data_IF_143336854018
#
_entry.id   IF_143336854018
#
_cell.length_a   1.000
_cell.length_b   1.000
_cell.length_c   1.000
_cell.angle_alpha   90.00
_cell.angle_beta   90.00
_cell.angle_gamma   90.00
#
_symmetry.space_group_name_H-M   'P 1'
#
loop_
_entity.id
_entity.type
_entity.pdbx_description
1 polymer ?
#
# COMPACT_ATOMS: atom_id res chain seq x y z
N UNK A 1 -19.45 -3.16 -36.66
CA UNK A 1 -19.41 -1.80 -37.21
C UNK A 1 -18.96 -1.41 -38.54
N UNK A 2 -19.57 -0.92 -39.36
CA UNK A 2 -18.82 0.03 -40.88
C UNK A 2 -18.69 0.96 -40.65
N UNK A 3 -19.63 2.33 -39.64
CA UNK A 3 -19.53 3.42 -39.95
C UNK A 3 -19.46 4.26 -41.45
N UNK A 4 -20.10 3.61 -41.99
CA UNK A 4 -20.35 4.02 -43.96
C UNK A 4 -21.28 5.04 -43.44
N UNK A 5 -22.03 5.24 -42.59
CA UNK A 5 -23.24 6.65 -43.15
C UNK A 5 -22.72 8.03 -41.85
N UNK A 6 -23.08 7.54 -40.54
CA UNK A 6 -22.75 8.47 -39.56
C UNK A 6 -21.86 7.66 -38.17
N UNK A 7 -21.76 8.78 -37.04
CA UNK A 7 -21.27 8.36 -36.03
C UNK A 7 -22.16 7.29 -34.90
N UNK A 8 -23.23 7.34 -35.13
CA UNK A 8 -24.85 6.95 -34.17
C UNK A 8 -24.78 5.45 -34.50
N UNK A 9 -24.62 5.09 -33.04
CA UNK A 9 -24.89 3.49 -32.60
C UNK A 9 -26.25 3.27 -33.69
N UNK A 10 -27.21 3.79 -32.72
CA UNK A 10 -28.76 3.37 -33.42
C UNK A 10 -29.09 3.62 -35.10
N UNK A 11 -27.97 3.68 -35.77
CA UNK A 11 -28.44 4.02 -37.53
C UNK A 11 -27.82 2.27 -38.06
N UNK A 12 -29.05 1.65 -38.88
CA UNK A 12 -28.74 0.60 -39.04
C UNK A 12 -27.74 0.33 -40.41
N UNK A 13 -27.62 1.36 -40.85
CA UNK A 13 -26.11 1.58 -42.29
C UNK A 13 -25.11 1.72 -41.52
N UNK A 14 -24.56 1.98 -40.50
CA UNK A 14 -23.44 1.42 -39.71
C UNK A 14 -23.10 -0.13 -39.10
N UNK A 15 -24.08 -0.55 -39.17
CA UNK A 15 -24.24 -2.54 -38.96
C UNK A 15 -23.77 -3.41 -40.27
N UNK A 16 -23.25 -4.04 -40.11
CA UNK A 16 -23.34 -5.34 -41.20
C UNK A 16 -24.41 -6.18 -40.97
N UNK A 17 -25.19 -6.00 -42.55
CA UNK A 17 -26.69 -6.67 -42.43
C UNK A 17 -27.82 -5.68 -41.84
N UNK A 18 -27.59 -4.45 -41.25
CA UNK A 18 -28.26 -3.89 -41.20
C UNK A 18 -28.77 -3.94 -39.38
N UNK A 19 -28.24 -4.86 -39.14
CA UNK A 19 -28.67 -5.10 -37.41
C UNK A 19 -27.87 -4.34 -36.30
N UNK A 20 -28.65 -3.37 -36.12
CA UNK A 20 -28.58 -2.59 -35.17
C UNK A 20 -28.01 -3.01 -33.37
N UNK A 21 -27.06 -3.24 -32.84
CA UNK A 21 -26.90 -3.88 -31.30
C UNK A 21 -28.17 -3.33 -30.81
N UNK A 22 -29.22 -3.92 -29.87
CA UNK A 22 -30.07 -3.18 -28.64
C UNK A 22 -30.55 -4.56 -28.28
N UNK A 23 -31.17 -3.97 -27.19
CA UNK A 23 -31.43 -4.63 -26.06
C UNK A 23 -30.56 -6.22 -25.89
N UNK A 24 -30.49 -7.26 -26.18
CA UNK A 24 -29.82 -8.26 -25.95
C UNK A 24 -30.22 -9.14 -27.54
N UNK A 25 -30.39 -8.57 -28.73
CA UNK A 25 -30.29 -9.08 -29.98
C UNK A 25 -29.02 -9.67 -30.28
N UNK A 26 -27.67 -8.84 -29.93
CA UNK A 26 -26.51 -9.42 -30.19
C UNK A 26 -25.68 -9.18 -29.33
N UNK A 27 -24.79 -10.49 -29.08
CA UNK A 27 -23.74 -10.94 -27.94
C UNK A 27 -22.65 -9.84 -27.92
N UNK A 28 -21.93 -9.98 -29.31
CA UNK A 28 -20.50 -9.59 -28.91
C UNK A 28 -20.53 -8.68 -30.52
N UNK A 29 -19.70 -7.55 -29.77
CA UNK A 29 -19.60 -6.24 -31.22
C UNK A 29 -18.13 -6.39 -31.02
N UNK A 30 -17.67 -6.05 -32.73
CA UNK A 30 -16.15 -5.72 -32.97
C UNK A 30 -16.57 -4.30 -34.04
N UNK A 31 -16.06 -3.32 -33.59
CA UNK A 31 -15.61 -1.92 -34.22
C UNK A 31 -13.96 -1.76 -35.42
N UNK A 32 -14.00 -1.95 -35.71
CA UNK A 32 -12.62 -2.24 -36.25
C UNK A 32 -11.94 -0.97 -36.77
N UNK A 33 -10.68 -0.83 -36.68
CA UNK A 33 -10.25 0.80 -37.06
C UNK A 33 -10.90 1.71 -37.86
N UNK A 34 -11.21 2.62 -38.22
CA UNK A 34 -11.17 3.66 -39.04
C UNK A 34 -11.46 5.07 -38.60
N UNK A 35 -12.13 6.38 -39.31
CA UNK A 35 -12.04 7.36 -38.78
C UNK A 35 -13.93 7.22 -38.21
N UNK A 36 -13.43 8.41 -37.26
CA UNK A 36 -14.60 8.90 -36.63
C UNK A 36 -15.01 8.32 -35.12
N UNK A 37 -15.51 8.50 -34.27
CA UNK A 37 -16.00 7.96 -33.11
C UNK A 37 -17.45 6.77 -32.77
N UNK A 38 -17.67 5.87 -32.16
CA UNK A 38 -19.13 5.54 -32.34
C UNK A 38 -19.68 6.35 -31.27
N UNK A 39 -20.77 6.64 -31.40
CA UNK A 39 -21.60 7.49 -30.57
C UNK A 39 -22.61 6.36 -29.99
N UNK A 40 -22.99 6.18 -28.54
CA UNK A 40 -24.01 5.71 -27.95
C UNK A 40 -24.95 6.57 -26.95
N UNK A 41 -25.51 7.15 -27.62
CA UNK A 41 -26.34 8.51 -26.77
C UNK A 41 -27.66 7.66 -26.55
N UNK A 42 -28.55 8.33 -25.33
CA UNK A 42 -29.71 8.27 -24.74
C UNK A 42 -30.53 7.37 -25.89
N UNK A 43 -30.90 7.40 -27.22
CA UNK A 43 -31.81 7.16 -28.09
C UNK A 43 -31.50 5.25 -28.56
N UNK A 44 -30.40 5.10 -27.89
CA UNK A 44 -29.90 3.85 -27.91
C UNK A 44 -30.74 2.79 -26.99
N UNK A 45 -30.93 4.04 -25.61
CA UNK A 45 -31.75 2.66 -24.61
C UNK A 45 -31.03 1.87 -23.82
N UNK A 46 -31.43 0.82 -23.48
CA UNK A 46 -30.61 -0.11 -22.86
C UNK A 46 -30.15 -1.17 -24.02
N UNK A 47 -28.52 -1.68 -23.78
CA UNK A 47 -28.14 -2.37 -24.52
C UNK A 47 -27.52 -3.30 -23.42
N UNK A 48 -27.27 -4.61 -23.99
CA UNK A 48 -26.61 -5.27 -22.97
C UNK A 48 -26.04 -6.39 -24.33
N UNK A 49 -24.77 -6.54 -24.05
CA UNK A 49 -23.48 -7.51 -24.84
C UNK A 49 -23.12 -8.30 -23.94
N UNK A 50 -22.99 -9.34 -24.46
CA UNK A 50 -21.72 -10.04 -23.86
C UNK A 50 -20.19 -9.22 -23.80
N UNK A 51 -19.63 -8.81 -24.95
CA UNK A 51 -18.24 -8.22 -25.26
C UNK A 51 -18.40 -7.09 -26.24
N UNK A 52 -17.93 -5.99 -26.30
CA UNK A 52 -17.05 -5.01 -26.92
C UNK A 52 -16.02 -4.82 -26.85
N UNK A 53 -15.35 -5.13 -28.09
CA UNK A 53 -14.43 -4.39 -28.51
C UNK A 53 -14.05 -3.59 -29.40
N UNK A 54 -13.27 -2.43 -29.82
CA UNK A 54 -13.31 -1.41 -30.47
C UNK A 54 -11.87 -0.95 -30.71
N UNK A 55 -11.80 -0.62 -32.04
CA UNK A 55 -10.47 0.32 -32.30
C UNK A 55 -10.68 1.31 -33.00
N UNK A 56 -12.33 2.09 -32.49
CA UNK A 56 -12.42 3.55 -32.60
C UNK A 56 -12.57 3.96 -31.43
N UNK A 57 -13.03 4.88 -30.97
CA UNK A 57 -13.27 5.97 -29.95
C UNK A 57 -14.27 5.52 -29.82
N UNK A 58 -14.99 5.28 -28.39
CA UNK A 58 -16.39 5.13 -28.06
C UNK A 58 -17.08 6.43 -26.72
N UNK A 59 -17.91 6.95 -27.67
CA UNK A 59 -18.66 7.77 -27.07
C UNK A 59 -19.91 7.84 -26.19
N UNK A 60 -19.90 7.76 -25.10
CA UNK A 60 -21.18 7.56 -24.10
C UNK A 60 -21.75 9.03 -24.03
N UNK A 61 -23.06 9.40 -23.81
CA UNK A 61 -23.63 10.60 -24.10
C UNK A 61 -24.68 10.77 -23.45
N UNK A 62 -25.50 9.26 -23.25
CA UNK A 62 -26.59 8.66 -22.45
C UNK A 62 -26.88 7.27 -22.62
N UNK A 63 -28.21 7.05 -22.46
CA UNK A 63 -28.57 5.39 -22.60
C UNK A 63 -27.87 4.51 -21.32
N UNK A 64 -28.16 3.26 -21.67
CA UNK A 64 -27.20 2.07 -20.06
C UNK A 64 -27.07 1.04 -21.18
N UNK A 65 -25.49 1.25 -21.24
CA UNK A 65 -24.28 0.23 -21.67
C UNK A 65 -24.05 -1.05 -21.00
N UNK A 66 -24.81 -2.67 -20.97
CA UNK A 66 -24.50 -3.56 -20.07
C UNK A 66 -23.52 -4.50 -20.78
N UNK A 67 -22.39 -4.67 -19.89
CA UNK A 67 -21.14 -5.52 -20.57
C UNK A 67 -21.41 -7.12 -19.39
N UNK A 68 -21.45 -8.23 -20.07
CA UNK A 68 -21.09 -9.30 -19.66
C UNK A 68 -19.94 -9.57 -18.93
N UNK A 69 -18.72 -9.53 -20.38
CA UNK A 69 -17.84 -10.24 -19.97
C UNK A 69 -16.94 -8.78 -20.17
N UNK A 70 -16.85 -8.11 -20.96
CA UNK A 70 -15.49 -7.31 -21.57
C UNK A 70 -15.95 -6.35 -22.60
N UNK A 71 -15.43 -5.06 -22.52
CA UNK A 71 -15.08 -3.85 -22.87
C UNK A 71 -13.72 -3.80 -23.30
N UNK A 72 -13.46 -3.56 -24.75
CA UNK A 72 -11.95 -3.26 -24.51
C UNK A 72 -12.16 -1.95 -25.45
N UNK A 73 -11.37 -1.17 -25.40
CA UNK A 73 -10.98 -0.23 -26.44
C UNK A 73 -9.94 1.21 -26.06
N UNK A 74 -9.77 1.54 -27.33
CA UNK A 74 -8.42 2.33 -27.09
C UNK A 74 -8.79 3.75 -26.77
N UNK A 75 -9.79 4.57 -26.71
CA UNK A 75 -10.52 5.48 -26.20
C UNK A 75 -11.57 5.89 -25.86
N UNK A 76 -11.97 6.32 -25.09
CA UNK A 76 -13.27 6.50 -24.91
C UNK A 76 -13.89 7.49 -23.84
N UNK A 77 -14.59 8.06 -24.28
CA UNK A 77 -15.36 9.41 -23.36
C UNK A 77 -16.81 8.98 -23.21
N UNK A 78 -16.74 9.52 -22.18
CA UNK A 78 -18.26 9.47 -21.31
C UNK A 78 -18.66 10.77 -20.57
N UNK A 79 -20.21 11.74 -21.49
CA UNK A 79 -20.79 12.93 -20.47
C UNK A 79 -21.79 12.06 -19.99
N UNK A 80 -22.60 11.34 -20.01
CA UNK A 80 -23.86 10.82 -19.68
C UNK A 80 -24.31 9.37 -19.60
N UNK A 81 -25.25 8.88 -19.29
CA UNK A 81 -25.40 7.38 -19.17
C UNK A 81 -24.79 6.97 -18.44
N UNK A 82 -24.96 5.10 -18.18
CA UNK A 82 -24.62 4.30 -17.20
C UNK A 82 -24.09 3.29 -18.56
N UNK A 83 -22.75 3.32 -17.88
CA UNK A 83 -22.44 1.54 -18.36
C UNK A 83 -21.94 0.85 -17.70
N UNK A 84 -22.33 -0.32 -17.29
CA UNK A 84 -22.29 -1.35 -16.09
C UNK A 84 -22.24 -2.57 -16.71
N UNK A 85 -21.68 -3.69 -15.75
CA UNK A 85 -21.79 -5.03 -15.66
C UNK A 85 -21.11 -6.09 -15.20
N UNK A 86 -20.86 -6.96 -15.36
CA UNK A 86 -20.38 -8.16 -14.53
C UNK A 86 -18.97 -8.11 -15.22
N UNK A 87 -18.62 -7.65 -16.45
CA UNK A 87 -17.35 -7.84 -17.25
C UNK A 87 -16.10 -6.81 -17.05
N UNK A 88 -15.07 -6.69 -17.57
CA UNK A 88 -14.15 -6.05 -17.48
C UNK A 88 -14.18 -4.61 -18.52
N UNK A 89 -13.95 -3.84 -17.59
CA UNK A 89 -13.54 -2.18 -18.81
C UNK A 89 -12.24 -2.20 -18.68
N UNK A 90 -11.84 -2.07 -20.03
CA UNK A 90 -9.87 -1.60 -19.93
C UNK A 90 -10.06 -0.61 -21.26
N UNK A 91 -9.35 0.29 -20.99
CA UNK A 91 -8.93 1.85 -21.74
C UNK A 91 -7.26 1.49 -21.91
N UNK A 92 -7.00 1.53 -23.18
CA UNK A 92 -5.54 1.45 -23.17
C UNK A 92 -5.19 2.55 -23.81
N UNK A 93 -5.62 3.51 -23.91
CA UNK A 93 -4.63 5.18 -24.35
C UNK A 93 -5.43 6.56 -23.90
N UNK A 94 -7.27 6.30 -24.13
CA UNK A 94 -7.34 7.78 -23.58
C UNK A 94 -9.20 8.07 -23.00
N UNK A 95 -8.82 8.39 -21.72
CA UNK A 95 -10.12 8.58 -20.90
C UNK A 95 -10.62 9.62 -20.91
N UNK A 96 -12.07 10.29 -20.97
CA UNK A 96 -12.56 11.24 -20.48
C UNK A 96 -13.77 11.43 -20.30
N UNK A 97 -14.19 11.39 -18.46
CA UNK A 97 -15.48 11.32 -17.94
C UNK A 97 -15.82 12.47 -17.73
N UNK A 98 -16.50 13.18 -17.90
CA UNK A 98 -17.64 14.50 -17.65
C UNK A 98 -18.73 14.10 -16.69
N UNK A 99 -19.22 13.14 -16.92
CA UNK A 99 -20.79 12.71 -16.44
C UNK A 99 -20.49 11.52 -16.39
N UNK A 100 -22.17 11.30 -16.46
CA UNK A 100 -22.82 9.65 -15.95
C UNK A 100 -22.32 8.66 -15.01
N UNK A 101 -22.41 7.24 -15.19
CA UNK A 101 -21.28 6.40 -14.21
C UNK A 101 -20.79 5.12 -15.06
N UNK A 102 -19.81 4.37 -14.17
CA UNK A 102 -19.31 3.23 -14.36
C UNK A 102 -19.35 2.58 -13.59
N UNK A 103 -19.79 1.49 -13.59
CA UNK A 103 -20.45 -0.13 -12.50
C UNK A 103 -19.71 -0.95 -13.50
N UNK A 104 -18.56 -1.92 -13.07
CA UNK A 104 -18.02 -2.83 -14.11
C UNK A 104 -17.58 -3.69 -12.83
N UNK A 105 -17.48 -5.00 -13.28
CA UNK A 105 -16.79 -6.38 -12.50
C UNK A 105 -14.81 -5.53 -12.26
N UNK A 106 -14.44 -5.10 -13.38
CA UNK A 106 -13.07 -4.49 -12.58
C UNK A 106 -12.87 -3.31 -14.04
N UNK A 107 -12.42 -2.37 -13.59
CA UNK A 107 -12.12 -1.02 -14.42
C UNK A 107 -10.53 -0.88 -14.68
N UNK A 108 -9.91 -0.60 -15.92
CA UNK A 108 -8.68 -0.61 -16.04
C UNK A 108 -8.50 0.58 -16.99
N UNK A 109 -7.65 1.32 -16.40
CA UNK A 109 -7.67 2.61 -17.37
C UNK A 109 -6.21 3.10 -17.83
N UNK A 110 -5.90 2.97 -18.62
CA UNK A 110 -4.73 3.85 -19.13
C UNK A 110 -4.75 5.38 -19.98
N UNK A 111 -4.24 5.94 -19.11
CA UNK A 111 -3.59 7.72 -20.08
C UNK A 111 -2.54 7.68 -20.34
N UNK A 112 -2.43 7.34 -21.57
CA UNK A 112 -1.02 7.26 -22.84
C UNK A 112 -0.33 8.94 -22.68
N UNK A 113 -1.08 9.91 -22.57
CA UNK A 113 -0.54 11.29 -22.51
C UNK A 113 -1.79 11.90 -21.95
N UNK A 114 -1.13 13.14 -21.00
CA UNK A 114 -1.52 13.95 -20.65
C UNK A 114 -2.25 14.03 -19.29
N UNK A 115 -2.79 14.44 -18.26
CA UNK A 115 -3.81 14.17 -17.32
C UNK A 115 -5.20 13.27 -17.24
N UNK A 116 -5.15 12.42 -16.28
CA UNK A 116 -5.84 11.46 -16.49
C UNK A 116 -7.28 12.10 -15.36
N UNK A 117 -8.47 11.96 -15.61
CA UNK A 117 -9.42 12.94 -14.97
C UNK A 117 -10.32 11.88 -14.96
N UNK A 118 -11.42 11.33 -13.76
CA UNK A 118 -12.31 10.11 -13.49
C UNK A 118 -12.95 11.06 -12.83
N UNK A 119 -14.60 10.41 -13.03
CA UNK A 119 -15.63 10.74 -11.99
C UNK A 119 -16.30 9.54 -11.29
N UNK A 120 -17.97 9.00 -11.61
CA UNK A 120 -18.42 7.93 -11.28
C UNK A 120 -17.60 6.98 -11.40
N UNK A 121 -16.79 6.05 -10.58
CA UNK A 121 -16.20 4.93 -11.00
C UNK A 121 -16.51 3.98 -9.48
N UNK A 122 -17.26 2.55 -9.97
CA UNK A 122 -17.58 1.69 -8.98
C UNK A 122 -17.29 0.42 -9.73
N UNK A 123 -15.80 -0.41 -9.02
CA UNK A 123 -15.88 -1.83 -9.10
C UNK A 123 -14.85 -2.60 -7.99
N UNK A 124 -15.09 -3.81 -7.67
CA UNK A 124 -13.97 -4.35 -6.91
C UNK A 124 -12.23 -4.02 -6.89
N UNK A 125 -12.03 -4.19 -8.38
CA UNK A 125 -10.73 -3.57 -8.56
C UNK A 125 -10.84 -2.24 -9.67
N UNK A 126 -9.68 -1.29 -9.29
CA UNK A 126 -9.61 0.27 -9.77
C UNK A 126 -8.70 0.24 -9.90
N UNK A 127 -7.81 0.32 -11.58
CA UNK A 127 -6.65 0.69 -11.56
C UNK A 127 -6.22 1.83 -12.83
N UNK A 128 -5.97 3.12 -12.55
CA UNK A 128 -5.52 4.21 -12.91
C UNK A 128 -4.59 4.26 -13.12
N UNK A 129 -3.99 4.98 -14.68
CA UNK A 129 -2.78 4.83 -14.97
C UNK A 129 -2.50 5.95 -16.09
N UNK A 130 -1.79 6.73 -15.57
CA UNK A 130 -1.43 8.12 -16.40
C UNK A 130 0.30 8.03 -16.26
N UNK A 131 0.74 7.89 -17.14
CA UNK A 131 2.72 7.56 -17.78
C UNK A 131 3.04 8.57 -17.79
N UNK A 132 2.23 9.50 -18.21
CA UNK A 132 2.64 11.00 -18.79
C UNK A 132 1.62 12.04 -17.99
N UNK A 133 1.08 12.07 -17.14
CA UNK A 133 0.47 13.05 -16.31
C UNK A 133 0.33 12.94 -14.81
N UNK A 134 -0.81 13.76 -14.49
CA UNK A 134 -1.24 13.25 -13.20
C UNK A 134 -2.43 12.51 -13.31
N UNK A 135 -3.18 12.07 -11.96
CA UNK A 135 -4.35 11.60 -11.62
C UNK A 135 -5.44 12.68 -11.03
N UNK A 136 -6.71 12.55 -11.28
CA UNK A 136 -7.66 13.66 -10.66
C UNK A 136 -8.72 12.97 -10.86
N UNK A 137 -9.97 13.48 -9.32
CA UNK A 137 -11.12 13.38 -9.86
C UNK A 137 -12.39 14.58 -9.91
N UNK A 138 -13.30 13.72 -10.18
CA UNK A 138 -14.28 14.65 -10.32
C UNK A 138 -15.74 13.89 -9.63
N UNK A 139 -15.90 13.28 -9.29
CA UNK A 139 -16.94 12.12 -8.59
C UNK A 139 -16.22 11.15 -7.67
N UNK A 140 -17.05 10.21 -7.01
CA UNK A 140 -16.69 9.12 -6.08
C UNK A 140 -16.31 8.15 -6.86
N UNK A 141 -15.12 7.74 -5.66
CA UNK A 141 -14.44 5.85 -6.42
C UNK A 141 -14.79 5.05 -5.57
N UNK A 142 -15.81 4.08 -6.04
CA UNK A 142 -15.39 2.97 -4.91
C UNK A 142 -15.11 1.56 -5.35
N UNK A 143 -14.77 0.86 -4.45
CA UNK A 143 -14.15 -0.52 -4.65
C UNK A 143 -13.59 -1.16 -3.19
N UNK A 144 -12.72 -2.40 -3.51
CA UNK A 144 -12.36 -3.43 -2.80
C UNK A 144 -10.79 -2.52 -2.71
N UNK A 145 -10.36 -2.61 -4.06
CA UNK A 145 -8.73 -2.49 -4.06
C UNK A 145 -8.68 -0.66 -5.45
N UNK A 146 -7.92 0.05 -5.28
CA UNK A 146 -7.52 1.47 -5.41
C UNK A 146 -6.22 0.63 -6.18
N UNK A 147 -5.57 0.51 -7.34
CA UNK A 147 -4.21 0.95 -8.02
C UNK A 147 -3.73 2.57 -8.23
N UNK A 148 -3.09 2.92 -7.75
CA UNK A 148 -2.79 4.28 -9.00
C UNK A 148 -1.54 4.22 -9.30
N UNK A 149 -0.99 4.74 -10.61
CA UNK A 149 0.44 4.82 -11.32
C UNK A 149 0.58 6.41 -12.40
N UNK A 150 1.34 7.15 -11.71
CA UNK A 150 1.21 8.51 -12.38
C UNK A 150 2.43 9.30 -12.51
N UNK A 151 2.97 10.17 -13.35
CA UNK A 151 4.19 10.59 -13.29
C UNK A 151 4.26 12.24 -12.93
N UNK A 152 3.05 13.14 -12.81
CA UNK A 152 2.81 14.44 -11.95
C UNK A 152 2.01 14.20 -10.69
N UNK A 153 1.86 13.42 -10.04
CA UNK A 153 1.02 13.08 -8.97
C UNK A 153 -0.42 12.15 -9.08
N UNK A 154 -1.08 12.25 -7.91
CA UNK A 154 -2.74 11.57 -7.54
C UNK A 154 -3.47 12.73 -6.68
N UNK A 155 -4.26 13.12 -7.01
CA UNK A 155 -4.94 13.60 -6.48
C UNK A 155 -6.75 13.38 -6.08
N UNK A 156 -7.19 12.70 -5.29
CA UNK A 156 -7.94 11.85 -5.14
C UNK A 156 -8.79 11.62 -3.57
N UNK A 157 -9.74 13.48 -3.20
CA UNK A 157 -10.22 13.81 -2.26
C UNK A 157 -11.38 14.12 -2.11
N UNK A 158 -12.05 13.32 -3.20
CA UNK A 158 -13.79 13.77 -2.91
C UNK A 158 -13.86 12.45 -1.48
N UNK A 159 -14.68 13.03 -0.87
CA UNK A 159 -15.15 12.24 0.53
C UNK A 159 -16.28 10.99 0.75
N UNK A 160 -16.93 10.96 -0.80
CA UNK A 160 -17.54 9.93 -1.16
C UNK A 160 -16.33 8.22 -1.38
N UNK A 161 -15.09 8.47 -1.77
CA UNK A 161 -14.09 7.48 -1.86
C UNK A 161 -14.41 6.83 -0.57
N UNK A 162 -14.35 5.02 -1.30
CA UNK A 162 -14.74 4.18 -0.63
C UNK A 162 -13.86 2.55 -1.43
N UNK A 163 -12.37 2.28 -0.71
CA UNK A 163 -11.82 1.19 -0.85
C UNK A 163 -11.14 0.78 0.57
N UNK A 164 -11.37 -0.32 0.85
CA UNK A 164 -10.67 -1.49 1.39
C UNK A 164 -9.09 -1.42 1.26
N UNK A 165 -8.41 -0.97 -0.06
CA UNK A 165 -6.93 -1.48 0.02
C UNK A 165 -6.85 -0.07 -0.74
N UNK A 166 -5.69 0.37 -0.63
CA UNK A 166 -4.25 1.39 -1.74
C UNK A 166 -3.62 0.73 -1.57
N UNK A 167 -3.12 0.66 -3.05
CA UNK A 167 -1.91 0.97 -3.56
C UNK A 167 -1.47 2.19 -4.80
N UNK A 168 -0.80 3.18 -4.26
CA UNK A 168 -0.34 4.77 -5.38
C UNK A 168 1.59 4.57 -5.47
N UNK A 169 1.74 5.11 -6.92
CA UNK A 169 3.06 5.37 -7.32
C UNK A 169 3.01 6.37 -7.76
N UNK A 170 3.44 7.55 -7.73
CA UNK A 170 4.04 8.53 -8.87
C UNK A 170 5.44 8.94 -9.21
N UNK A 171 5.79 8.34 -10.09
CA UNK A 171 7.26 8.51 -10.94
C UNK A 171 7.94 9.43 -10.77
N UNK A 172 7.09 10.86 -11.03
CA UNK A 172 8.11 12.30 -10.85
C UNK A 172 7.95 13.34 -10.20
N UNK A 173 7.20 14.12 -10.61
CA UNK A 173 6.40 15.46 -9.28
C UNK A 173 5.42 15.25 -9.02
N UNK A 174 5.11 16.22 -8.05
CA UNK A 174 3.46 16.05 -7.54
C UNK A 174 3.28 14.87 -6.40
N UNK A 175 1.74 15.43 -5.76
CA UNK A 175 1.61 14.80 -4.74
C UNK A 175 0.57 13.85 -4.71
N UNK A 176 0.78 12.84 -3.63
CA UNK A 176 -0.12 11.58 -3.75
C UNK A 176 -1.16 12.52 -2.92
N UNK A 177 -2.25 12.34 -3.03
CA UNK A 177 -3.42 13.05 -1.85
C UNK A 177 -4.84 11.95 -2.27
N UNK A 178 -5.18 11.27 -0.98
CA UNK A 178 -6.29 10.94 -1.44
C UNK A 178 -7.29 10.29 0.33
N UNK A 179 -8.31 11.08 0.03
CA UNK A 179 -9.45 10.98 0.98
C UNK A 179 -10.21 9.70 1.04
N UNK A 180 -10.52 9.05 1.63
CA UNK A 180 -11.08 8.06 1.75
C UNK A 180 -12.29 7.90 3.18
N UNK A 181 -13.11 6.78 3.24
CA UNK A 181 -14.06 6.51 4.00
C UNK A 181 -14.12 4.71 4.62
N UNK A 182 -14.25 4.13 5.69
CA UNK A 182 -14.25 2.84 5.99
C UNK A 182 -12.88 2.48 6.02
N UNK A 183 -12.82 1.28 6.96
CA UNK A 183 -10.89 0.76 7.13
C UNK A 183 -10.53 0.88 5.35
N UNK A 184 -9.06 1.27 5.55
CA UNK A 184 -8.26 1.27 4.77
C UNK A 184 -7.26 0.31 4.86
N UNK A 185 -6.78 -0.58 4.27
CA UNK A 185 -5.25 -1.07 4.20
C UNK A 185 -4.59 -0.12 3.22
N UNK A 186 -2.93 0.11 3.79
CA UNK A 186 -2.57 1.08 2.79
C UNK A 186 -1.33 -0.39 2.46
N UNK A 187 -1.70 -0.96 1.10
CA UNK A 187 -0.82 -2.11 0.73
C UNK A 187 0.86 -1.43 0.01
N UNK A 188 0.86 -0.23 -0.29
CA UNK A 188 2.08 0.67 -0.48
C UNK A 188 2.00 1.98 -1.19
N UNK A 189 2.82 2.44 -0.76
CA UNK A 189 2.52 4.16 -1.54
C UNK A 189 3.98 4.54 -1.68
N UNK A 190 4.34 4.51 -3.02
CA UNK A 190 6.08 5.21 -3.58
C UNK A 190 5.85 6.60 -3.90
N UNK A 191 5.67 7.89 -3.69
CA UNK A 191 5.88 9.19 -4.06
C UNK A 191 7.43 9.29 -4.60
N UNK A 192 8.08 9.10 -5.61
CA UNK A 192 9.27 10.10 -6.08
C UNK A 192 9.27 11.83 -6.14
N UNK A 193 8.64 11.95 -5.81
CA UNK A 193 8.18 13.66 -6.10
C UNK A 193 6.96 14.22 -5.24
N UNK A 194 7.21 14.86 -3.83
CA UNK A 194 5.97 15.41 -3.76
C UNK A 194 5.44 14.92 -2.38
N UNK A 195 4.63 15.38 -2.02
CA UNK A 195 4.14 14.71 -0.64
C UNK A 195 2.75 13.69 -0.72
N UNK A 196 2.76 12.78 0.34
CA UNK A 196 2.16 12.38 0.36
C UNK A 196 1.20 12.47 1.56
N UNK A 197 0.03 12.71 1.35
CA UNK A 197 -1.09 13.17 2.23
C UNK A 197 -2.57 12.69 2.32
N UNK A 198 -2.52 11.51 3.09
CA UNK A 198 -3.81 10.43 3.52
C UNK A 198 -5.05 10.80 4.70
N UNK A 199 -6.04 11.39 4.45
CA UNK A 199 -7.36 11.25 5.02
C UNK A 199 -8.25 10.15 5.01
N UNK A 200 -8.46 9.16 6.16
CA UNK A 200 -8.94 8.18 5.81
C UNK A 200 -10.12 8.37 6.95
N UNK A 201 -11.61 8.43 6.86
CA UNK A 201 -12.69 8.72 7.97
C UNK A 201 -12.75 6.88 8.36
N UNK A 202 -12.33 6.80 8.96
CA UNK A 202 -12.18 5.33 9.44
C UNK A 202 -10.47 4.66 9.97
N UNK A 203 -10.26 3.57 10.08
CA UNK A 203 -9.15 3.20 10.38
C UNK A 203 -8.05 2.87 9.22
N UNK A 204 -6.86 2.81 9.55
CA UNK A 204 -5.77 3.08 8.67
C UNK A 204 -4.70 1.41 8.91
N UNK A 205 -4.45 0.68 8.60
CA UNK A 205 -3.44 -0.01 8.49
C UNK A 205 -2.47 -0.24 7.65
N UNK A 206 -0.97 -0.35 7.63
CA UNK A 206 -0.21 -0.48 6.52
C UNK A 206 0.63 -1.75 6.59
N UNK A 207 0.16 -2.19 5.35
CA UNK A 207 1.03 -3.72 5.19
C UNK A 207 2.43 -3.45 4.52
N UNK A 208 2.46 -2.72 3.35
CA UNK A 208 3.68 -2.14 2.72
C UNK A 208 4.33 -1.44 3.07
N UNK A 209 5.37 -0.71 2.17
CA UNK A 209 6.36 0.88 3.03
C UNK A 209 5.34 1.67 2.14
N UNK A 210 5.85 3.09 3.12
CA UNK A 210 5.34 4.26 2.62
C UNK A 210 6.58 5.10 2.17
N UNK A 211 6.73 5.57 1.17
CA UNK A 211 8.20 6.28 0.73
C UNK A 211 7.44 7.93 0.00
N UNK A 212 8.44 8.63 0.29
CA UNK A 212 8.60 9.86 0.01
C UNK A 212 9.46 10.81 0.18
N UNK A 213 10.89 10.52 -0.49
CA UNK A 213 12.37 10.58 -0.27
C UNK A 213 12.83 12.06 -0.50
N UNK A 214 11.87 12.32 -0.45
CA UNK A 214 11.43 14.76 -1.46
C UNK A 214 10.71 15.28 -0.75
N UNK A 215 9.81 14.50 0.20
CA UNK A 215 8.41 15.38 0.88
C UNK A 215 8.18 14.64 1.66
N UNK A 216 7.18 15.38 2.07
CA UNK A 216 6.11 15.12 3.71
C UNK A 216 5.67 14.03 3.60
N UNK A 217 5.18 13.23 4.81
CA UNK A 217 4.20 12.42 4.82
C UNK A 217 3.24 12.34 5.91
N UNK A 218 2.16 12.90 5.35
CA UNK A 218 1.07 12.75 6.36
C UNK A 218 -0.20 11.88 6.30
N UNK A 219 -0.29 11.52 7.40
CA UNK A 219 -1.65 10.56 6.98
C UNK A 219 -2.51 10.69 8.47
N UNK A 220 -3.71 11.07 8.39
CA UNK A 220 -4.89 10.98 9.61
C UNK A 220 -5.67 10.25 9.17
N UNK A 221 -5.42 9.26 10.38
CA UNK A 221 -6.92 8.17 10.71
C UNK A 221 -7.73 8.50 11.57
N UNK A 222 -8.97 8.59 11.17
CA UNK A 222 -9.91 8.84 11.98
C UNK A 222 -10.82 7.60 12.56
N UNK A 223 -9.06 6.60 13.42
CA UNK A 223 -9.09 5.56 14.69
C UNK A 223 -9.85 4.58 13.70
N UNK A 224 -8.72 3.42 14.10
CA UNK A 224 -7.22 3.29 14.64
C UNK A 224 -6.22 3.92 13.28
N UNK A 225 -4.47 3.84 13.52
CA UNK A 225 -3.63 3.96 12.95
C UNK A 225 -2.91 3.07 13.38
N UNK A 226 -2.40 2.25 12.31
CA UNK A 226 -1.35 0.90 12.90
C UNK A 226 -0.35 0.88 11.39
N UNK A 227 0.61 1.58 11.85
CA UNK A 227 1.76 1.25 10.44
C UNK A 227 2.39 -0.08 10.99
N UNK A 228 2.90 -0.53 9.73
CA UNK A 228 2.85 -2.04 9.86
C UNK A 228 4.44 -2.71 9.79
N UNK A 229 4.98 -3.34 9.44
CA UNK A 229 6.27 -3.50 9.19
C UNK A 229 6.89 -2.67 8.08
N UNK A 230 6.24 -2.90 7.25
CA UNK A 230 6.81 -1.87 5.52
C UNK A 230 7.37 -0.43 5.89
N UNK A 231 6.91 0.18 7.58
CA UNK A 231 7.37 1.14 7.93
C UNK A 231 7.11 2.52 6.99
N UNK A 232 7.54 3.58 7.25
CA UNK A 232 7.61 5.18 6.73
C UNK A 232 8.83 5.38 6.16
N UNK A 233 9.30 6.43 5.49
CA UNK A 233 10.43 7.18 4.95
C UNK A 233 10.27 7.91 3.97
N UNK A 234 10.24 9.03 4.76
CA UNK A 234 10.30 10.62 4.08
C UNK A 234 11.59 11.56 4.12
N UNK A 235 11.51 11.93 3.21
CA UNK A 235 12.91 13.19 3.23
C UNK A 235 12.69 14.37 4.03
N UNK A 236 11.17 14.91 4.20
CA UNK A 236 10.90 15.74 4.95
C UNK A 236 9.85 15.48 6.22
N UNK A 237 9.19 15.68 6.86
CA UNK A 237 8.32 15.12 8.12
C UNK A 237 7.94 13.62 8.12
N UNK A 238 7.81 13.52 9.12
CA UNK A 238 6.43 12.22 9.02
C UNK A 238 5.41 12.81 10.31
N UNK A 239 4.35 12.80 9.64
CA UNK A 239 3.32 13.33 10.34
C UNK A 239 1.89 12.58 10.52
N UNK A 240 1.88 11.75 11.78
CA UNK A 240 0.54 10.37 11.86
C UNK A 240 -0.29 11.20 13.19
N UNK A 241 -1.58 11.25 12.55
CA UNK A 241 -2.71 11.62 13.37
C UNK A 241 -3.60 10.54 13.76
N UNK A 242 -4.06 9.83 14.88
CA UNK A 242 -4.81 9.28 14.98
C UNK A 242 -6.05 9.69 16.04
N UNK A 243 -7.06 10.18 15.15
CA UNK A 243 -8.26 10.95 15.89
C UNK A 243 -9.44 10.08 16.46
N UNK A 244 -10.09 10.33 17.43
CA UNK A 244 -10.88 9.43 17.96
C UNK A 244 -12.21 9.37 17.56
N UNK A 245 -12.51 10.21 16.53
CA UNK A 245 -13.86 10.25 15.32
C UNK A 245 -14.98 8.90 15.64
N UNK A 246 -14.12 7.93 15.10
CA UNK A 246 -15.40 6.79 14.74
C UNK A 246 -14.98 5.29 15.97
N UNK A 247 -13.85 5.54 16.36
CA UNK A 247 -13.27 4.18 18.02
C UNK A 247 -12.18 5.02 18.29
N UNK A 248 -11.83 4.58 19.03
CA UNK A 248 -10.41 4.77 20.37
C UNK A 248 -9.21 5.39 19.00
N UNK A 249 -9.03 6.65 19.62
CA UNK A 249 -7.59 7.00 18.77
C UNK A 249 -6.09 6.56 18.69
N UNK A 250 -5.98 5.45 18.78
CA UNK A 250 -4.94 4.30 19.01
C UNK A 250 -4.05 4.77 17.70
N UNK A 251 -2.52 4.62 18.01
CA UNK A 251 -1.72 4.83 17.33
C UNK A 251 -0.18 3.70 17.63
N UNK A 252 -0.52 2.80 16.84
CA UNK A 252 0.41 1.65 16.61
C UNK A 252 0.99 1.57 15.48
N UNK A 253 2.89 1.54 16.43
CA UNK A 253 4.11 1.77 15.30
C UNK A 253 4.68 0.66 15.34
N UNK A 254 4.39 -0.81 13.98
CA UNK A 254 5.31 -2.27 14.35
C UNK A 254 6.34 -1.92 13.28
N UNK A 255 6.77 -0.93 12.68
CA UNK A 255 7.34 -0.50 11.50
C UNK A 255 8.10 0.90 11.96
N UNK A 256 9.06 0.34 10.73
CA UNK A 256 10.25 2.06 11.07
C UNK A 256 9.78 3.17 10.37
N UNK A 257 10.01 4.02 11.63
CA UNK A 257 9.42 5.41 10.75
C UNK A 257 11.35 6.78 10.87
N UNK A 258 11.34 7.20 9.59
CA UNK A 258 12.60 7.74 8.85
C UNK A 258 12.48 8.66 8.37
N UNK A 259 11.87 10.30 9.00
CA UNK A 259 11.87 11.39 8.44
C UNK A 259 13.12 12.08 8.43
N UNK A 260 12.95 12.58 7.33
CA UNK A 260 14.65 13.71 7.16
C UNK A 260 14.70 15.21 7.43
N UNK A 261 13.54 15.01 8.29
CA UNK A 261 13.57 16.54 9.62
C UNK A 261 13.00 15.80 11.14
N UNK A 262 11.51 16.22 10.97
CA UNK A 262 11.02 15.84 12.16
C UNK A 262 9.80 14.76 12.35
N UNK A 263 9.83 13.82 12.98
CA UNK A 263 8.53 13.00 13.44
C UNK A 263 7.44 13.68 14.08
N UNK A 264 6.21 13.63 13.90
CA UNK A 264 5.12 14.19 14.98
C UNK A 264 3.86 12.94 14.94
N UNK A 265 3.73 12.65 16.36
CA UNK A 265 2.67 11.51 16.59
C UNK A 265 1.90 12.07 17.23
N UNK A 266 0.74 12.10 17.19
CA UNK A 266 -0.69 12.54 17.54
C UNK A 266 -1.62 11.07 17.67
N UNK A 267 -1.95 10.69 19.23
CA UNK A 267 -2.81 9.70 19.68
C UNK A 267 -3.50 9.97 20.31
N UNK A 268 -4.88 10.14 19.56
CA UNK A 268 -5.96 10.77 20.64
C UNK A 268 -6.69 10.10 21.92
N UNK A 269 -6.02 8.93 21.64
CA UNK A 269 -5.90 7.42 22.92
C UNK A 269 -4.75 7.28 22.81
N UNK A 270 -4.25 5.73 22.95
CA UNK A 270 -2.64 5.04 23.45
C UNK A 270 -2.16 5.43 22.11
N UNK A 271 -0.70 5.32 22.13
CA UNK A 271 0.13 4.96 21.37
C UNK A 271 1.03 4.00 21.69
N UNK A 272 1.23 3.22 20.98
CA UNK A 272 2.28 1.62 21.25
C UNK A 272 3.45 2.09 19.73
N UNK A 273 4.44 2.10 20.71
CA UNK A 273 6.13 1.92 19.61
C UNK A 273 6.10 0.92 20.00
N UNK A 274 6.38 0.19 19.07
CA UNK A 274 6.97 -1.17 19.08
C UNK A 274 8.26 -1.52 17.79
N UNK A 275 8.48 -0.19 17.18
CA UNK A 275 9.83 0.37 16.50
C UNK A 275 10.41 1.18 16.58
N UNK A 276 11.75 1.26 15.58
CA UNK A 276 12.39 2.71 15.34
C UNK A 276 11.58 4.07 15.07
N UNK A 277 11.82 5.32 15.77
CA UNK A 277 11.31 6.19 15.01
C UNK A 277 12.01 7.01 15.05
N UNK A 278 12.29 8.06 14.05
CA UNK A 278 13.92 8.75 13.96
C UNK A 278 13.03 9.73 12.82
N UNK A 279 13.78 11.06 13.00
CA UNK A 279 13.55 12.60 12.70
C UNK A 279 15.02 13.00 12.73
N UNK A 280 15.71 13.63 11.67
CA UNK A 280 16.76 14.00 11.88
C UNK A 280 16.60 15.29 12.78
N UNK A 281 15.67 16.02 13.01
CA UNK A 281 16.07 17.01 13.92
C UNK A 281 14.72 16.93 14.88
N UNK A 282 14.12 16.31 15.50
CA UNK A 282 13.64 15.64 16.69
C UNK A 282 12.53 14.55 16.39
N UNK A 283 11.88 14.24 17.85
CA UNK A 283 10.76 13.71 17.64
C UNK A 283 9.83 13.87 18.52
N UNK A 284 8.61 14.37 18.24
CA UNK A 284 7.43 14.70 19.35
C UNK A 284 5.70 13.42 19.19
N UNK A 285 5.80 13.21 20.22
CA UNK A 285 4.58 12.03 20.61
C UNK A 285 3.66 12.69 21.88
N UNK A 286 2.40 12.65 21.32
CA UNK A 286 1.45 12.86 22.34
C UNK A 286 0.79 11.48 22.24
N UNK A 287 0.03 11.26 23.34
CA UNK A 287 -1.20 10.40 23.39
C UNK A 287 -2.06 10.76 24.31
N UNK A 288 -3.42 10.77 24.16
CA UNK A 288 -4.57 11.16 25.69
C UNK A 288 -4.18 10.16 26.81
N UNK A 289 -4.15 8.81 26.98
CA UNK A 289 -4.69 8.24 27.77
C UNK A 289 -2.87 7.02 28.07
N UNK A 290 -2.31 6.73 27.15
CA UNK A 290 -1.57 5.78 27.81
C UNK A 290 -0.21 5.53 26.70
N UNK A 291 1.14 5.25 26.44
CA UNK A 291 2.26 5.20 25.93
C UNK A 291 3.39 4.15 26.43
N UNK A 292 3.04 3.09 25.40
CA UNK A 292 3.64 1.73 25.55
C UNK A 292 4.69 1.49 24.84
N UNK A 293 6.15 1.50 25.22
CA UNK A 293 7.67 0.48 24.15
C UNK A 293 7.47 -1.04 24.43
N UNK A 294 7.44 -1.10 23.10
CA UNK A 294 8.41 -2.50 22.95
C UNK A 294 9.80 -2.59 22.70
N UNK A 295 9.94 -3.66 22.52
CA UNK A 295 11.70 -4.04 22.82
C UNK A 295 12.45 -3.52 21.67
N UNK A 296 11.89 -3.21 20.33
CA UNK A 296 12.96 -2.70 19.63
C UNK A 296 12.43 -0.90 19.66
N UNK A 297 12.18 -0.27 20.62
CA UNK A 297 11.25 1.06 20.67
C UNK A 297 12.70 1.94 20.83
N UNK A 298 13.29 2.43 19.85
CA UNK A 298 14.08 4.00 20.01
C UNK A 298 13.63 4.94 19.46
N UNK A 299 14.35 6.07 19.75
CA UNK A 299 14.16 7.49 19.06
C UNK A 299 15.30 7.81 18.78
N UNK A 300 15.51 9.01 18.25
CA UNK A 300 16.93 9.42 17.57
C UNK A 300 16.87 10.92 18.31
N UNK A 301 17.75 12.18 17.91
CA UNK A 301 18.49 12.64 18.45
C UNK A 301 17.58 13.77 19.31
N UNK A 302 17.64 15.10 20.14
CA UNK A 302 16.76 15.53 20.75
C UNK A 302 16.68 16.96 19.37
N UNK A 303 15.14 17.51 19.25
CA UNK A 303 14.24 17.30 20.59
C UNK A 303 13.60 16.34 20.31
N UNK A 304 13.45 15.63 21.67
CA UNK A 304 12.72 14.37 21.72
C UNK A 304 11.57 14.79 23.04
N UNK A 305 10.10 14.74 22.83
CA UNK A 305 9.00 14.91 23.45
C UNK A 305 8.08 14.25 23.46
N UNK A 306 8.10 13.29 24.47
CA UNK A 306 6.74 12.58 24.70
C UNK A 306 6.08 13.03 25.82
N UNK A 307 4.50 12.62 25.84
CA UNK A 307 3.62 13.29 26.79
C UNK A 307 2.31 12.64 26.61
N UNK A 308 1.83 12.07 27.92
CA UNK A 308 0.55 11.62 28.25
C UNK A 308 -0.19 12.57 29.07
N UNK A 309 -1.87 12.74 28.45
CA UNK A 309 -2.52 13.73 28.88
C UNK A 309 -1.98 15.47 29.41
N UNK A 310 -1.11 15.54 28.18
CA UNK A 310 -0.34 16.58 28.44
C UNK A 310 0.65 16.54 29.38
N UNK A 311 1.28 15.69 29.90
CA UNK A 311 2.39 15.37 30.84
C UNK A 311 3.09 14.33 30.37
N UNK A 312 4.82 15.07 30.45
CA UNK A 312 6.21 14.76 30.09
C UNK A 312 6.30 13.50 30.20
N UNK A 313 6.56 12.52 29.74
CA UNK A 313 6.93 11.23 29.98
C UNK A 313 8.47 10.58 29.28
N UNK A 314 8.97 9.89 29.96
CA UNK A 314 10.15 9.56 29.53
C UNK A 314 10.02 8.79 28.26
N UNK A 315 11.00 9.42 27.02
CA UNK A 315 11.25 8.80 25.77
C UNK A 315 11.46 7.10 25.85
N UNK A 316 11.29 6.62 24.78
CA UNK A 316 12.40 5.02 24.06
C UNK A 316 13.54 5.85 24.10
N UNK A 317 14.80 4.89 24.83
CA UNK A 317 16.02 4.75 24.49
C UNK A 317 16.40 5.34 23.20
N UNK A 318 17.67 5.80 22.71
CA UNK A 318 18.06 6.25 21.60
C UNK A 318 19.22 5.43 21.12
N UNK A 319 19.54 3.82 21.61
CA UNK A 319 19.92 2.95 21.32
C UNK A 319 19.07 1.63 21.87
N UNK A 320 19.59 1.01 21.01
CA UNK A 320 18.93 -0.59 21.76
C UNK A 320 19.50 -0.82 22.82
N UNK A 321 18.71 -1.63 23.75
CA UNK A 321 19.19 -1.81 24.65
C UNK A 321 19.87 -3.56 24.09
N UNK A 322 21.15 -2.79 24.29
CA UNK A 322 22.28 -4.48 24.03
C UNK A 322 21.22 -5.39 25.46
N UNK A 323 20.72 -6.49 25.31
CA UNK A 323 20.51 -7.63 26.71
C UNK A 323 21.35 -7.98 26.89
N UNK A 324 23.03 -8.16 26.61
CA UNK A 324 24.47 -8.00 26.99
C UNK A 324 24.24 -7.40 28.08
N UNK A 325 24.02 -7.71 29.25
CA UNK A 325 25.27 -8.06 30.80
C UNK A 325 26.33 -7.33 30.00
N UNK A 326 27.11 -6.44 30.92
CA UNK A 326 28.12 -5.83 30.36
C UNK A 326 29.51 -6.83 29.95
N UNK A 327 30.23 -6.57 28.84
CA UNK A 327 30.86 -7.44 28.41
C UNK A 327 31.86 -8.55 29.05
N UNK A 328 31.82 -8.44 30.19
CA UNK A 328 32.86 -8.96 31.07
C UNK A 328 31.70 -9.89 31.57
N UNK A 329 30.15 -10.13 31.82
CA UNK A 329 29.75 -10.91 32.57
C UNK A 329 29.70 -11.63 31.71
N UNK A 330 28.88 -11.63 30.49
CA UNK A 330 28.73 -13.01 29.45
C UNK A 330 29.96 -14.10 29.34
N UNK A 331 31.36 -13.04 29.09
CA UNK A 331 32.07 -13.92 28.85
C UNK A 331 32.68 -14.65 29.51
N UNK A 332 32.58 -13.63 31.03
CA UNK A 332 33.23 -14.27 32.30
C UNK A 332 32.40 -16.11 32.83
N UNK A 333 30.90 -15.79 32.21
CA UNK A 333 30.27 -16.64 32.63
C UNK A 333 30.08 -18.16 31.57
N UNK A 334 30.32 -17.33 30.35
CA UNK A 334 30.85 -18.69 29.58
C UNK A 334 32.11 -19.05 29.56
N UNK A 335 33.26 -18.58 29.53
CA UNK A 335 34.61 -18.96 30.48
C UNK A 335 34.61 -19.82 31.93
N UNK A 336 33.77 -19.47 32.67
CA UNK A 336 33.48 -20.15 33.77
C UNK A 336 32.72 -22.08 33.54
N UNK A 337 31.28 -21.67 32.66
CA UNK A 337 30.85 -22.60 32.74
C UNK A 337 31.70 -23.47 31.47
N UNK A 338 32.08 -23.21 30.32
CA UNK A 338 33.48 -23.50 29.54
C UNK A 338 34.70 -24.70 30.41
N UNK A 339 34.94 -24.06 31.40
CA UNK A 339 36.12 -24.67 32.14
C UNK A 339 35.47 -26.00 33.14
N UNK A 340 34.05 -25.15 33.56
CA UNK A 340 33.26 -26.21 34.07
C UNK A 340 33.05 -27.55 33.32
N UNK A 341 32.75 -27.47 31.91
CA UNK A 341 33.09 -28.58 31.21
C UNK A 341 34.28 -29.24 31.04
N UNK A 342 35.50 -28.24 30.77
CA UNK A 342 36.84 -28.97 30.32
C UNK A 342 36.94 -29.71 31.58
N UNK A 343 36.66 -29.22 32.89
CA UNK A 343 36.98 -30.25 34.10
C UNK A 343 36.73 -31.41 34.50
N UNK A 344 35.00 -31.14 33.65
CA UNK A 344 34.10 -32.20 33.93
C UNK A 344 34.65 -32.83 33.20
N UNK A 345 35.01 -32.75 31.83
CA UNK A 345 35.11 -34.40 30.73
C UNK A 345 36.83 -34.70 30.83
N UNK A 346 37.84 -34.10 31.49
CA UNK A 346 39.24 -34.52 32.06
C UNK A 346 39.15 -34.84 33.53
N UNK A 347 38.16 -34.75 34.22
CA UNK A 347 37.94 -35.07 35.00
C UNK A 347 37.54 -36.79 35.27
N UNK A 348 36.71 -36.68 34.44
CA UNK A 348 36.39 -38.39 33.77
C UNK A 348 37.73 -39.40 33.35
N UNK A 349 38.65 -38.66 33.02
CA UNK A 349 39.57 -39.41 31.74
C UNK A 349 40.63 -39.30 32.77
N UNK A 350 41.07 -38.18 33.82
CA UNK A 350 42.18 -38.21 34.72
C UNK A 350 42.11 -38.95 36.53
N UNK A 351 43.44 -39.42 36.74
CA UNK A 351 42.77 -39.70 38.28
C UNK A 351 44.49 -38.81 38.82
N UNK A 352 44.89 -38.50 39.77
CA UNK A 352 45.67 -38.07 40.40
C UNK A 352 46.49 -39.30 41.24
N UNK A 353 47.96 -39.34 40.79
CA UNK A 353 48.40 -40.87 40.71
C UNK A 353 49.47 -40.08 42.84
N UNK A 354 49.60 -40.99 43.40
CA UNK A 354 49.94 -40.95 44.86
C UNK A 354 51.11 -39.55 45.05
N UNK A 355 51.71 -39.16 44.18
CA UNK A 355 52.50 -38.11 44.15
C UNK A 355 51.97 -36.84 43.36
N UNK A 356 50.71 -36.65 42.72
CA UNK A 356 49.78 -35.51 42.68
C UNK A 356 50.27 -35.04 41.30
N UNK A 357 50.77 -36.04 40.70
CA UNK A 357 50.47 -36.18 39.10
C UNK A 357 49.27 -36.39 38.16
N UNK A 358 48.86 -35.96 37.36
CA UNK A 358 47.45 -35.99 36.65
C UNK A 358 48.18 -37.58 35.77
N UNK A 359 47.52 -38.71 35.65
CA UNK A 359 47.83 -40.06 34.74
C UNK A 359 46.12 -39.63 34.18
N UNK A 360 46.05 -41.15 33.06
CA UNK A 360 45.16 -41.24 32.05
C UNK A 360 44.23 -42.21 32.97
N UNK A 361 42.96 -42.19 33.52
CA UNK A 361 42.62 -43.30 34.59
C UNK A 361 42.44 -44.43 32.84
N UNK A 362 43.00 -46.02 34.16
CA UNK A 362 43.17 -47.31 33.14
C UNK A 362 41.61 -47.53 32.78
N UNK A 363 41.35 -47.70 31.92
CA UNK A 363 39.95 -48.51 31.63
C UNK A 363 40.44 -49.96 31.23
N UNK A 364 39.99 -50.92 32.49
CA UNK A 364 40.72 -52.21 32.43
C UNK A 364 39.61 -52.85 31.05
N UNK A 365 40.16 -52.88 29.92
CA UNK A 365 39.36 -53.73 28.78
C UNK A 365 40.06 -53.06 27.05
N UNK A 366 41.10 -52.50 27.39
CA UNK A 366 41.80 -52.13 26.18
C UNK A 366 43.28 -52.83 25.76
N UNK A 367 43.78 -53.69 25.30
CA UNK A 367 44.78 -54.11 24.81
C UNK A 367 45.46 -52.99 23.38
N UNK A 368 46.19 -53.05 23.91
CA UNK A 368 47.26 -52.39 22.56
C UNK A 368 48.55 -53.29 22.37
N UNK A 369 48.33 -53.92 21.71
CA UNK A 369 49.61 -54.38 20.77
C UNK A 369 50.65 -53.16 20.08
N UNK A 370 51.82 -53.82 20.14
CA UNK A 370 53.19 -52.83 19.32
C UNK A 370 53.78 -51.99 20.29
N UNK A 371 54.60 -52.97 20.77
CA UNK A 371 55.99 -53.04 21.49
C UNK A 371 57.03 -53.01 20.31
N UNK A 372 57.30 -52.13 19.45
CA UNK A 372 58.60 -52.83 18.70
C UNK A 372 59.33 -50.61 18.46
N UNK A 373 60.30 -50.56 18.96
CA UNK A 373 61.12 -49.82 18.31
C UNK A 373 62.95 -50.40 18.73
N UNK A 374 63.72 -51.54 18.23
CA UNK A 374 65.68 -51.31 17.84
C UNK A 374 65.88 -51.77 19.43
#
# INVERSE_FOLDING_TARGET
WTGSADTAWTNPANWVGGVVPDLSNVQTVTIPAGAGSVVFDASAGTTSLQSLTSARPISVTGGNLQIGTLLQTESYNQSGGLLSGAGAFNVSDSFMQTGGSIAMGSISINQSSGNLVVANLSAPVITLSAPAGAISQSGALSGATLATASMAGTTLTNSGNQFATLVASNAGSGDIEFVNTGALTIAGIANSGGNIDIVNTGGISTTGPITAPSGNVMITANSPLTVGAGGISAGGDIVLNATNLTSAGDLTLNGPLQAGNMVSLTAASALVQNSAVFGTNGVTATAGTSMTYGPFAITNNPPVAYSVGGVSVAPPPTVLASSLQAPGDLLVTFLDLFQQAIDGQLGDLLELDADGNLKRKVVDGLVTEEEVCR
#
